data_IF_057633399603
#
_entry.id   IF_057633399603
#
_cell.length_a   1.000
_cell.length_b   1.000
_cell.length_c   1.000
_cell.angle_alpha   90.00
_cell.angle_beta   90.00
_cell.angle_gamma   90.00
#
_symmetry.space_group_name_H-M   'P 1'
#
loop_
_entity.id
_entity.type
_entity.pdbx_description
1 polymer ?
#
# COMPACT_ATOMS: atom_id res chain seq x y z
N UNK A 1 -13.21 1.59 0.05
CA UNK A 1 -12.47 0.29 -0.68
C UNK A 1 -13.41 -0.63 -0.23
N UNK A 2 -13.64 -1.67 -1.60
CA UNK A 2 -14.47 -2.85 -1.58
C UNK A 2 -14.05 -3.75 -0.63
N UNK A 3 -14.62 -4.42 0.10
CA UNK A 3 -14.30 -5.71 0.89
C UNK A 3 -12.94 -6.84 0.02
N UNK A 4 -13.83 -7.11 -1.04
CA UNK A 4 -12.89 -7.82 -2.08
C UNK A 4 -11.55 -7.04 -2.48
N UNK A 5 -11.11 -6.16 -2.08
CA UNK A 5 -9.95 -5.46 -2.20
C UNK A 5 -9.23 -5.53 -1.12
N UNK A 6 -9.60 -6.08 -0.12
CA UNK A 6 -8.98 -5.84 1.33
C UNK A 6 -8.26 -6.62 1.59
N UNK A 7 -7.09 -7.21 1.83
CA UNK A 7 -6.07 -8.38 2.49
C UNK A 7 -6.18 -7.91 3.31
N UNK A 8 -6.61 -8.85 4.41
CA UNK A 8 -7.23 -9.04 5.65
C UNK A 8 -6.33 -10.39 6.81
N UNK A 9 -6.04 -11.70 5.85
CA UNK A 9 -5.90 -12.77 6.47
C UNK A 9 -4.08 -12.37 6.88
N UNK A 10 -3.66 -12.64 7.89
CA UNK A 10 -2.76 -12.19 8.89
C UNK A 10 -1.18 -13.47 7.81
N UNK A 11 -2.08 -14.63 7.20
CA UNK A 11 -1.24 -15.31 6.32
C UNK A 11 -0.58 -14.40 5.11
N UNK A 12 -1.79 -14.01 4.19
CA UNK A 12 -1.69 -13.21 3.18
C UNK A 12 -0.73 -12.42 3.05
N UNK A 13 -0.66 -11.33 4.29
CA UNK A 13 0.02 -10.59 4.48
C UNK A 13 1.69 -11.24 4.40
N UNK A 14 1.72 -12.28 5.57
CA UNK A 14 3.03 -12.57 5.69
C UNK A 14 3.37 -13.72 4.66
N UNK A 15 2.74 -14.14 3.38
CA UNK A 15 3.30 -14.51 2.20
C UNK A 15 3.44 -13.41 1.29
N UNK A 16 3.38 -12.44 1.04
CA UNK A 16 3.15 -10.83 0.56
C UNK A 16 4.85 -10.66 0.82
N UNK A 17 5.23 -10.17 2.40
CA UNK A 17 6.10 -9.84 2.96
C UNK A 17 7.12 -10.69 2.89
N UNK A 18 7.23 -12.19 2.47
CA UNK A 18 8.42 -12.95 2.47
C UNK A 18 8.46 -13.15 0.63
N UNK A 19 7.74 -13.60 0.49
CA UNK A 19 8.13 -13.80 -1.08
C UNK A 19 7.83 -12.68 -2.29
N UNK A 20 6.84 -11.92 -1.71
CA UNK A 20 6.38 -10.72 -2.78
C UNK A 20 7.92 -10.03 -3.51
N UNK A 21 7.61 -9.05 -4.19
CA UNK A 21 8.89 -7.83 -4.82
C UNK A 21 8.56 -6.70 -3.61
N UNK A 22 9.66 -5.79 -3.32
CA UNK A 22 9.32 -5.00 -2.88
C UNK A 22 10.02 -3.70 -3.56
N UNK A 23 8.94 -2.69 -3.60
CA UNK A 23 10.12 -1.14 -3.91
C UNK A 23 9.77 -0.11 -2.60
N UNK A 24 10.68 1.15 -2.39
CA UNK A 24 10.50 1.56 -1.35
C UNK A 24 11.02 3.08 -1.34
N UNK A 25 10.12 3.93 -0.56
CA UNK A 25 10.27 5.30 -0.75
C UNK A 25 10.85 5.84 0.76
N UNK A 26 11.12 7.14 0.97
CA UNK A 26 11.35 7.88 2.47
C UNK A 26 9.94 7.55 3.50
N UNK A 27 8.45 7.30 2.88
CA UNK A 27 7.64 7.20 3.98
C UNK A 27 6.99 6.00 3.53
N UNK A 28 7.43 5.06 2.40
CA UNK A 28 6.44 3.81 2.51
C UNK A 28 7.35 2.67 1.78
N UNK A 29 6.84 1.03 2.41
CA UNK A 29 7.49 0.58 1.06
C UNK A 29 6.38 -0.11 0.52
N UNK A 30 5.93 -0.39 -0.27
CA UNK A 30 5.25 -1.45 -1.22
C UNK A 30 5.76 -3.02 -1.72
N UNK A 31 5.30 -3.58 -1.16
CA UNK A 31 5.40 -5.41 -1.44
C UNK A 31 4.05 -5.77 -2.09
N UNK A 32 4.62 -6.67 -3.65
CA UNK A 32 3.47 -7.34 -3.92
C UNK A 32 3.63 -8.82 -4.30
N UNK A 33 2.84 -9.46 -4.77
CA UNK A 33 2.90 -10.82 -4.76
C UNK A 33 1.56 -11.44 -5.74
N UNK A 34 2.06 -11.92 -7.01
CA UNK A 34 1.40 -12.48 -8.07
C UNK A 34 0.36 -13.38 -7.39
N UNK A 35 -0.70 -14.03 -8.27
CA UNK A 35 -1.30 -14.98 -7.39
C UNK A 35 -1.72 -15.81 -8.47
N UNK A 36 -2.25 -16.82 -8.90
CA UNK A 36 -1.92 -18.02 -9.81
C UNK A 36 -3.28 -18.24 -10.25
N UNK A 37 -4.38 -17.70 -9.71
CA UNK A 37 -5.93 -16.91 -10.00
C UNK A 37 -6.12 -15.74 -10.47
N UNK A 38 -6.60 -15.37 -11.76
CA UNK A 38 -7.20 -14.26 -11.97
C UNK A 38 -8.15 -13.75 -10.54
N UNK A 39 -7.65 -12.80 -9.98
CA UNK A 39 -8.70 -12.01 -8.69
C UNK A 39 -8.65 -10.30 -9.00
N UNK A 40 -9.07 -9.97 -8.13
CA UNK A 40 -9.54 -8.33 -8.27
C UNK A 40 -7.77 -7.94 -7.21
N UNK A 41 -7.39 -6.77 -7.30
CA UNK A 41 -6.16 -6.67 -6.66
C UNK A 41 -6.72 -6.51 -5.22
N UNK A 42 -5.70 -7.57 -4.22
CA UNK A 42 -6.20 -6.56 -2.68
C UNK A 42 -5.16 -6.51 -2.27
N UNK A 43 -5.23 -5.09 -1.47
CA UNK A 43 -4.59 -4.51 -0.44
C UNK A 43 -4.52 -4.27 0.74
N UNK A 44 -3.25 -4.47 1.82
CA UNK A 44 -3.13 -4.26 3.08
C UNK A 44 -2.27 -3.53 3.40
N UNK A 45 -2.41 -2.58 4.48
CA UNK A 45 -1.83 -1.80 5.05
C UNK A 45 -1.09 -1.82 6.32
N UNK A 46 0.53 -1.89 6.74
CA UNK A 46 0.74 -2.12 7.79
C UNK A 46 1.16 -0.63 8.24
N UNK A 47 0.61 -0.32 9.87
CA UNK A 47 0.87 0.81 10.55
C UNK A 47 1.71 0.45 12.08
N UNK A 48 3.32 0.87 11.52
CA UNK A 48 3.32 0.31 12.64
C UNK A 48 3.26 1.73 14.01
N UNK A 49 3.55 1.20 15.26
CA UNK A 49 3.35 1.71 16.34
C UNK A 49 4.26 2.79 16.23
N UNK A 50 5.30 3.31 15.94
CA UNK A 50 7.02 3.77 15.76
C UNK A 50 6.13 5.05 14.80
N UNK A 51 5.14 4.76 13.74
CA UNK A 51 4.43 5.95 13.02
C UNK A 51 3.56 6.78 13.40
N UNK A 52 3.32 6.51 14.82
CA UNK A 52 2.58 7.43 15.32
C UNK A 52 1.51 7.28 16.16
N UNK A 53 0.75 7.84 16.90
CA UNK A 53 0.07 7.62 17.94
C UNK A 53 -1.55 6.71 17.03
N UNK A 54 -2.45 6.31 18.28
CA UNK A 54 -3.57 5.30 17.23
C UNK A 54 -4.21 6.14 16.79
N UNK A 55 -4.58 7.57 16.84
CA UNK A 55 -5.33 8.65 15.78
C UNK A 55 -4.85 8.73 15.08
N UNK A 56 -3.25 9.13 15.00
CA UNK A 56 -2.79 9.42 13.69
C UNK A 56 -2.39 8.05 12.34
N UNK A 57 -2.37 6.97 13.52
CA UNK A 57 -2.20 5.47 12.54
C UNK A 57 -3.84 5.71 11.58
N UNK A 58 -4.75 5.57 12.42
CA UNK A 58 -5.72 5.48 12.15
C UNK A 58 -6.17 6.06 11.08
N UNK A 59 -6.31 7.35 10.79
CA UNK A 59 -6.35 8.76 10.23
C UNK A 59 -5.37 8.45 8.90
N UNK A 60 -4.58 7.97 8.74
CA UNK A 60 -3.57 7.53 7.62
C UNK A 60 -3.79 6.29 6.81
N UNK A 61 -4.04 5.52 7.55
CA UNK A 61 -4.71 4.14 7.37
C UNK A 61 -5.49 4.64 5.85
N UNK A 62 -7.14 5.52 7.11
CA UNK A 62 -8.33 5.21 6.35
C UNK A 62 -8.08 6.39 4.62
N UNK A 63 -6.50 7.69 4.80
CA UNK A 63 -6.46 8.24 4.11
C UNK A 63 -6.12 7.47 2.65
N UNK A 64 -5.05 6.68 3.11
CA UNK A 64 -4.12 5.93 1.92
C UNK A 64 -5.31 4.75 1.17
N UNK A 65 -6.49 4.28 2.14
CA UNK A 65 -7.43 3.23 1.49
C UNK A 65 -7.81 4.35 0.58
N UNK A 66 -8.23 5.32 0.99
CA UNK A 66 -9.02 6.44 -0.55
C UNK A 66 -8.33 6.71 -1.30
N UNK A 67 -6.88 6.67 -1.37
CA UNK A 67 -5.45 6.99 -1.83
C UNK A 67 -5.83 5.62 -3.31
N UNK A 68 -6.05 4.20 -2.71
CA UNK A 68 -6.12 3.26 -3.38
C UNK A 68 -6.88 2.71 -4.06
N UNK A 69 -8.22 3.13 -3.18
CA UNK A 69 -9.66 3.53 -3.90
C UNK A 69 -9.68 4.12 -5.24
N UNK A 70 -9.19 4.82 -5.70
CA UNK A 70 -9.12 5.86 -6.83
C UNK A 70 -8.23 5.17 -7.55
N UNK A 71 -7.38 4.29 -7.71
CA UNK A 71 -6.10 3.73 -8.29
C UNK A 71 -6.58 2.43 -8.92
N UNK A 72 -7.48 1.09 -8.24
CA UNK A 72 -7.37 0.00 -8.21
C UNK A 72 -7.86 -0.56 -9.38
N UNK A 73 -8.28 1.00 -10.49
CA UNK A 73 -8.66 0.01 -11.86
C UNK A 73 -7.14 0.15 -12.80
N UNK A 74 -6.16 1.09 -12.34
CA UNK A 74 -5.36 1.13 -12.82
C UNK A 74 -3.85 -0.29 -11.93
N UNK A 75 -4.15 -0.76 -11.08
CA UNK A 75 -3.09 -1.71 -10.79
C UNK A 75 -3.57 -2.98 -11.57
N UNK A 76 -2.19 -3.71 -11.29
CA UNK A 76 -2.16 -5.45 -12.40
C UNK A 76 -3.10 -6.00 -11.52
N UNK A 77 -4.20 -6.45 -11.87
CA UNK A 77 -4.86 -7.55 -11.86
C UNK A 77 -4.59 -8.79 -11.32
N UNK A 78 -4.95 -9.62 -10.25
CA UNK A 78 -4.30 -11.06 -9.54
C UNK A 78 -2.54 -10.77 -9.46
N UNK A 79 -2.52 -9.52 -8.58
CA UNK A 79 -1.53 -9.16 -7.27
C UNK A 79 -2.33 -9.23 -6.16
N UNK A 80 -1.70 -9.73 -5.24
CA UNK A 80 -1.72 -8.65 -3.42
C UNK A 80 -0.53 -7.82 -3.27
N UNK A 81 -0.86 -7.14 -2.38
CA UNK A 81 -0.02 -5.53 -1.98
C UNK A 81 -0.19 -5.98 -0.41
N UNK A 82 0.96 -4.92 0.16
CA UNK A 82 1.04 -4.69 1.28
C UNK A 82 1.35 -3.84 1.33
N UNK A 83 1.19 -2.71 2.03
CA UNK A 83 1.93 -1.41 1.92
C UNK A 83 2.01 -1.19 3.34
N UNK A 84 3.24 -0.62 3.35
CA UNK A 84 4.05 -0.40 5.34
C UNK A 84 4.27 0.91 5.65
N UNK A 85 3.73 1.55 5.89
CA UNK A 85 3.71 2.89 6.42
C UNK A 85 5.31 2.69 7.43
N UNK A 86 6.26 3.86 7.17
CA UNK A 86 7.41 4.58 7.45
C UNK A 86 7.26 5.69 8.46
N UNK A 87 7.91 5.32 9.52
CA UNK A 87 7.73 6.85 10.68
C UNK A 87 7.86 7.96 9.97
N UNK A 88 7.43 9.13 10.23
CA UNK A 88 7.42 10.44 9.56
C UNK A 88 6.21 10.39 8.49
N UNK A 89 5.47 9.76 8.40
CA UNK A 89 4.37 9.81 7.44
C UNK A 89 3.17 10.49 7.74
N UNK A 90 2.62 10.15 8.58
CA UNK A 90 1.70 11.22 8.92
C UNK A 90 1.72 12.66 9.26
N UNK A 91 2.99 13.10 9.82
CA UNK A 91 3.14 14.40 9.85
C UNK A 91 3.77 15.36 8.20
N UNK A 92 4.03 14.50 7.37
CA UNK A 92 4.14 15.17 6.48
C UNK A 92 3.25 14.67 5.23
N UNK A 93 2.00 14.25 6.06
CA UNK A 93 0.79 14.07 5.12
C UNK A 93 -0.18 15.32 5.30
N UNK A 94 0.06 15.26 6.87
CA UNK A 94 -0.87 16.35 7.11
C UNK A 94 -0.27 17.70 6.82
N UNK A 95 0.81 18.18 6.68
CA UNK A 95 2.07 19.37 5.85
C UNK A 95 1.73 19.41 4.91
N UNK A 96 2.07 18.63 4.10
CA UNK A 96 1.43 18.28 2.41
C UNK A 96 0.07 17.98 1.56
N UNK A 97 -1.19 17.49 2.62
CA UNK A 97 -1.67 17.44 2.31
C UNK A 97 -2.30 15.97 0.96
N UNK A 98 -3.57 15.73 1.05
CA UNK A 98 -3.87 14.38 0.51
C UNK A 98 -3.27 13.99 -0.68
N UNK A 99 -3.30 15.39 -2.12
CA UNK A 99 -2.83 15.01 -3.41
C UNK A 99 -1.23 14.90 -3.07
N UNK A 100 -0.26 15.52 -1.95
CA UNK A 100 0.70 14.79 -2.36
C UNK A 100 0.75 13.04 -1.57
N UNK A 101 -0.21 12.64 -0.47
CA UNK A 101 0.18 11.28 -0.34
C UNK A 101 -0.27 10.40 -1.64
N UNK A 102 -1.30 11.08 -2.48
CA UNK A 102 -1.74 10.69 -3.66
C UNK A 102 0.19 10.24 -4.37
N UNK A 103 0.42 11.39 -4.11
CA UNK A 103 1.81 11.44 -5.07
C UNK A 103 2.84 10.06 -5.12
N UNK A 104 2.78 10.12 -3.30
CA UNK A 104 3.59 9.13 -3.14
C UNK A 104 3.00 7.89 -3.19
N UNK A 105 2.08 7.47 -3.34
CA UNK A 105 2.01 6.08 -3.81
C UNK A 105 2.18 5.81 -5.25
N UNK A 106 1.57 6.90 -5.91
CA UNK A 106 1.75 6.85 -7.58
C UNK A 106 3.73 6.78 -7.45
N UNK A 107 4.22 7.10 -7.28
CA UNK A 107 5.67 6.99 -7.45
C UNK A 107 5.99 5.61 -6.77
N UNK A 108 5.72 4.85 -5.83
CA UNK A 108 5.77 3.43 -6.11
C UNK A 108 4.62 2.59 -6.87
N UNK A 109 4.10 2.73 -7.06
CA UNK A 109 3.17 2.19 -8.37
C UNK A 109 4.12 2.31 -9.61
N UNK A 110 4.50 3.84 -9.83
CA UNK A 110 5.46 3.17 -11.13
C UNK A 110 6.46 3.01 -11.47
N UNK A 111 7.13 2.35 -9.82
CA UNK A 111 8.19 1.65 -9.48
C UNK A 111 8.12 -0.02 -9.79
N UNK A 112 6.62 -0.24 -9.38
CA UNK A 112 6.51 -1.85 -9.30
C UNK A 112 6.00 -1.89 -10.99
N UNK A 113 5.66 -1.37 -11.62
CA UNK A 113 5.16 -1.43 -12.94
C UNK A 113 7.14 -1.80 -14.08
N UNK A 114 7.74 -0.67 -13.72
CA UNK A 114 9.11 -1.01 -14.15
C UNK A 114 9.63 -2.41 -13.46
N UNK A 115 9.43 -2.95 -12.55
CA UNK A 115 10.12 -4.06 -11.74
C UNK A 115 9.38 -5.08 -12.53
N UNK A 116 7.95 -5.16 -12.90
CA UNK A 116 7.46 -6.57 -13.51
C UNK A 116 7.37 -6.20 -14.66
N UNK A 117 8.19 -5.32 -15.58
CA UNK A 117 8.56 -5.38 -16.86
C UNK A 117 9.85 -5.92 -16.97
N UNK A 118 10.16 -5.85 -15.83
CA UNK A 118 11.89 -6.26 -16.00
C UNK A 118 12.06 -8.13 -15.68
#
# INVERSE_FOLDING_TARGET
>A
MKRANRLSRSRDFDAVHRRGRSVSSRYLVLYWLPQEEPAEPRIGFAVPRAAGGAVERNRIKRQLREVWDARLDTVAPGHYYVMIVREGLPEAAEANGFAWLGDQVDELLGKTSGAAAA
#
